data_IF_862094233498
#
_entry.id   IF_862094233498
#
_cell.length_a   1.000
_cell.length_b   1.000
_cell.length_c   1.000
_cell.angle_alpha   90.00
_cell.angle_beta   90.00
_cell.angle_gamma   90.00
#
_symmetry.space_group_name_H-M   'P 1'
#
loop_
_entity.id
_entity.type
_entity.pdbx_description
1 polymer ?
#
# COMPACT_ATOMS: atom_id res chain seq x y z
N UNK A 1 32.12 -28.62 4.84
CA UNK A 1 31.40 -27.67 4.80
C UNK A 1 32.86 -26.91 4.15
N UNK A 2 32.57 -26.40 3.17
CA UNK A 2 34.23 -25.56 2.32
C UNK A 2 33.43 -24.08 2.37
N UNK A 3 34.33 -23.70 3.39
CA UNK A 3 34.17 -22.20 3.75
C UNK A 3 35.01 -21.51 3.01
N UNK A 4 34.92 -19.94 2.57
CA UNK A 4 36.53 -19.00 2.85
C UNK A 4 36.93 -18.78 4.50
N UNK A 5 37.97 -18.26 4.52
CA UNK A 5 38.18 -17.46 5.52
C UNK A 5 37.31 -16.82 6.42
N UNK A 6 36.40 -15.97 6.09
CA UNK A 6 36.07 -14.81 6.66
C UNK A 6 34.67 -15.16 6.86
N UNK A 7 34.02 -16.33 6.01
CA UNK A 7 32.58 -17.09 6.20
C UNK A 7 33.00 -17.44 7.60
N UNK A 8 33.87 -18.25 7.52
CA UNK A 8 34.38 -19.27 9.31
C UNK A 8 34.63 -18.78 10.27
N UNK A 9 35.12 -16.97 9.99
CA UNK A 9 35.10 -16.00 11.38
C UNK A 9 33.72 -15.65 11.42
N UNK A 10 32.92 -15.87 10.47
CA UNK A 10 31.33 -15.37 10.79
C UNK A 10 30.98 -16.18 11.53
N UNK A 11 30.83 -17.37 11.02
CA UNK A 11 29.98 -18.87 11.33
C UNK A 11 30.13 -18.98 13.04
N UNK A 12 31.77 -18.96 13.81
CA UNK A 12 32.22 -19.20 14.83
C UNK A 12 31.79 -17.48 15.61
N UNK A 13 31.95 -16.66 15.16
CA UNK A 13 31.18 -15.24 15.80
C UNK A 13 29.64 -15.01 16.30
N UNK A 14 29.03 -15.23 15.13
CA UNK A 14 27.63 -15.29 15.42
C UNK A 14 26.46 -16.23 15.44
N UNK A 15 27.43 -17.50 15.36
CA UNK A 15 26.49 -18.79 15.52
C UNK A 15 27.05 -19.53 16.59
N UNK A 16 28.14 -19.21 16.77
CA UNK A 16 28.93 -20.09 18.12
C UNK A 16 29.38 -21.70 17.84
N UNK A 17 29.76 -21.46 16.12
CA UNK A 17 29.75 -23.04 16.18
C UNK A 17 31.70 -23.16 16.56
N UNK A 18 31.61 -24.72 16.56
CA UNK A 18 32.71 -25.04 16.79
C UNK A 18 32.93 -25.86 15.46
N UNK A 19 34.38 -26.14 15.09
CA UNK A 19 34.90 -26.55 13.73
C UNK A 19 36.47 -27.24 14.55
N UNK A 20 36.36 -28.11 13.27
CA UNK A 20 37.88 -29.07 13.39
C UNK A 20 38.48 -28.80 11.44
N UNK A 21 39.12 -28.36 11.20
CA UNK A 21 39.75 -28.58 9.59
C UNK A 21 40.52 -29.83 9.94
N UNK A 22 40.34 -29.85 8.81
CA UNK A 22 40.20 -31.54 8.12
C UNK A 22 41.64 -30.74 7.22
N UNK A 23 41.31 -29.75 6.29
CA UNK A 23 42.24 -29.97 4.58
C UNK A 23 41.95 -28.32 5.12
N UNK A 24 43.25 -27.41 4.61
CA UNK A 24 43.17 -26.14 3.86
C UNK A 24 44.19 -25.51 3.36
N UNK A 25 43.97 -24.24 2.26
CA UNK A 25 44.85 -23.99 1.45
C UNK A 25 45.39 -22.43 2.04
N UNK A 26 46.46 -22.47 2.47
CA UNK A 26 47.40 -20.99 3.16
C UNK A 26 48.28 -20.60 2.43
N UNK A 27 48.64 -19.48 2.34
CA UNK A 27 49.62 -18.64 1.95
C UNK A 27 50.67 -18.17 3.23
N UNK A 28 52.24 -19.16 3.32
CA UNK A 28 53.11 -19.16 4.55
C UNK A 28 54.11 -17.42 3.77
N UNK A 29 53.88 -17.69 2.57
CA UNK A 29 55.56 -16.29 2.17
C UNK A 29 54.91 -15.16 1.59
N UNK A 30 53.35 -14.82 2.44
CA UNK A 30 52.75 -13.24 1.64
C UNK A 30 51.96 -13.46 0.74
N UNK A 31 51.24 -12.27 0.02
CA UNK A 31 50.18 -12.41 -0.63
C UNK A 31 50.43 -11.23 -2.16
N UNK A 32 50.44 -11.74 -3.03
CA UNK A 32 50.66 -11.02 -3.87
C UNK A 32 49.75 -10.07 -4.46
N UNK A 33 49.93 -8.88 -4.59
CA UNK A 33 48.82 -7.58 -3.85
C UNK A 33 48.78 -6.61 -5.12
N UNK A 34 49.00 -7.30 -6.32
CA UNK A 34 49.34 -6.66 -7.77
C UNK A 34 47.83 -6.17 -8.14
N UNK A 35 46.97 -6.90 -8.03
CA UNK A 35 45.34 -6.81 -8.08
C UNK A 35 45.17 -5.39 -7.70
N UNK A 36 45.67 -5.58 -6.49
CA UNK A 36 44.96 -4.27 -5.53
C UNK A 36 45.29 -2.99 -5.72
N UNK A 37 46.91 -3.08 -6.37
CA UNK A 37 47.72 -2.10 -7.13
C UNK A 37 46.80 -1.30 -8.38
N UNK A 38 46.91 -2.26 -8.87
CA UNK A 38 45.97 -1.88 -10.11
C UNK A 38 44.82 -1.34 -10.46
N UNK A 39 43.60 -2.15 -9.27
CA UNK A 39 42.21 -1.73 -9.07
C UNK A 39 42.51 -0.42 -8.61
N UNK A 40 43.20 -0.17 -7.71
CA UNK A 40 43.26 1.32 -7.27
C UNK A 40 43.51 2.63 -7.60
N UNK A 41 44.63 2.20 -8.77
CA UNK A 41 44.70 3.16 -10.00
C UNK A 41 43.40 3.14 -10.65
N UNK A 42 42.94 2.22 -11.41
CA UNK A 42 41.83 2.57 -12.45
C UNK A 42 40.43 3.28 -11.05
N UNK A 43 40.52 2.66 -9.82
CA UNK A 43 39.43 3.88 -9.29
C UNK A 43 40.31 5.14 -9.44
N UNK A 44 41.35 5.68 -8.95
CA UNK A 44 41.68 6.92 -8.80
C UNK A 44 41.56 7.52 -10.19
N UNK A 45 41.81 6.59 -11.36
CA UNK A 45 41.93 7.32 -12.94
C UNK A 45 40.10 7.87 -12.37
N UNK A 46 39.18 7.06 -12.29
CA UNK A 46 37.47 7.17 -12.47
C UNK A 46 37.44 8.27 -12.01
N UNK A 47 37.82 8.68 -10.46
CA UNK A 47 37.44 9.46 -10.02
C UNK A 47 37.72 10.81 -10.19
N UNK A 48 39.29 11.27 -10.83
CA UNK A 48 39.37 12.33 -12.07
C UNK A 48 38.53 12.39 -13.00
N UNK A 49 37.95 11.54 -13.92
CA UNK A 49 37.15 11.57 -15.18
C UNK A 49 35.71 12.44 -14.85
N UNK A 50 35.33 11.58 -13.65
CA UNK A 50 34.18 11.40 -12.93
C UNK A 50 34.00 12.99 -12.48
N UNK A 51 34.72 14.05 -12.13
CA UNK A 51 35.05 15.01 -11.96
C UNK A 51 34.96 16.64 -12.44
N UNK A 52 35.44 15.63 -13.98
CA UNK A 52 35.33 15.90 -15.23
C UNK A 52 33.70 15.87 -16.35
N UNK A 53 33.44 15.13 -15.52
CA UNK A 53 32.24 14.72 -16.27
C UNK A 53 32.86 13.85 -17.97
N UNK A 54 33.67 13.44 -17.74
CA UNK A 54 33.70 12.70 -18.74
C UNK A 54 33.43 11.06 -19.10
N UNK A 55 32.99 10.76 -19.99
CA UNK A 55 32.37 9.10 -20.66
C UNK A 55 33.60 7.87 -19.85
N UNK A 56 34.73 8.14 -19.94
CA UNK A 56 36.18 7.08 -19.77
C UNK A 56 35.53 6.91 -18.78
N UNK A 57 34.87 7.27 -17.40
CA UNK A 57 35.00 6.66 -16.23
C UNK A 57 33.31 5.66 -16.02
N UNK A 58 33.05 5.27 -17.01
CA UNK A 58 31.65 4.45 -17.59
C UNK A 58 33.12 3.23 -17.71
N UNK A 59 33.81 3.50 -18.76
CA UNK A 59 35.01 2.36 -19.37
C UNK A 59 35.57 1.83 -18.24
N UNK A 60 36.59 2.63 -17.52
CA UNK A 60 36.82 2.12 -16.07
C UNK A 60 36.28 1.46 -15.00
N UNK A 61 34.76 1.72 -15.17
CA UNK A 61 33.82 1.12 -13.91
C UNK A 61 33.28 -0.12 -14.57
N UNK A 62 33.39 -0.05 -15.85
CA UNK A 62 33.25 -1.64 -16.30
C UNK A 62 33.98 -2.68 -16.03
N UNK A 63 35.53 -2.48 -16.31
CA UNK A 63 36.48 -2.78 -16.20
C UNK A 63 36.67 -3.51 -15.08
N UNK A 64 36.83 -2.55 -14.24
CA UNK A 64 36.74 -2.80 -12.87
C UNK A 64 35.46 -3.71 -11.93
N UNK A 65 34.43 -3.83 -13.10
CA UNK A 65 32.94 -4.89 -12.48
C UNK A 65 33.47 -6.30 -12.94
N UNK A 66 34.09 -6.29 -14.52
CA UNK A 66 34.43 -7.14 -15.09
C UNK A 66 35.00 -8.28 -14.56
N UNK A 67 36.23 -7.52 -14.06
CA UNK A 67 37.57 -7.99 -13.39
C UNK A 67 37.70 -8.89 -12.71
N UNK A 68 36.29 -9.09 -11.37
CA UNK A 68 36.25 -10.18 -10.60
C UNK A 68 35.97 -11.04 -11.87
N UNK A 69 34.64 -11.21 -12.43
CA UNK A 69 34.20 -12.42 -13.56
C UNK A 69 35.32 -13.26 -14.18
N UNK A 70 36.16 -12.70 -14.53
CA UNK A 70 37.31 -12.89 -15.14
C UNK A 70 38.07 -14.07 -14.23
N UNK A 71 38.31 -13.54 -13.23
CA UNK A 71 39.11 -14.49 -12.41
C UNK A 71 39.01 -15.36 -11.99
N UNK A 72 37.66 -15.63 -11.98
CA UNK A 72 36.48 -16.96 -11.50
C UNK A 72 36.28 -17.87 -13.04
N UNK A 73 36.77 -17.61 -14.23
CA UNK A 73 36.55 -17.96 -15.41
C UNK A 73 36.53 -19.82 -15.27
N UNK A 74 35.14 -20.50 -15.37
CA UNK A 74 35.66 -21.69 -15.49
C UNK A 74 36.20 -21.87 -17.26
N UNK A 75 36.68 -23.02 -17.12
CA UNK A 75 37.47 -23.64 -18.67
C UNK A 75 36.54 -23.45 -19.90
N UNK A 76 36.50 -22.64 -20.92
CA UNK A 76 35.95 -23.03 -21.69
C UNK A 76 35.88 -24.40 -22.60
N UNK A 77 34.96 -25.36 -22.57
CA UNK A 77 35.02 -26.30 -22.99
C UNK A 77 34.39 -26.92 -23.86
N UNK A 78 33.59 -26.02 -24.97
CA UNK A 78 32.93 -26.18 -25.53
C UNK A 78 33.14 -24.71 -26.44
N UNK A 79 33.09 -25.35 -27.91
CA UNK A 79 33.02 -24.28 -28.81
C UNK A 79 31.84 -24.26 -29.92
N UNK A 80 31.23 -22.74 -30.16
CA UNK A 80 29.95 -23.40 -31.29
C UNK A 80 31.02 -22.89 -32.44
N UNK A 81 30.47 -23.45 -34.18
CA UNK A 81 31.21 -22.97 -34.99
C UNK A 81 30.08 -23.10 -35.81
N UNK A 82 29.67 -22.00 -36.86
CA UNK A 82 29.31 -21.82 -38.26
C UNK A 82 29.68 -22.24 -39.13
N UNK A 83 28.69 -23.14 -39.70
CA UNK A 83 29.64 -24.12 -41.19
C UNK A 83 28.68 -23.67 -42.24
N UNK A 84 28.83 -23.14 -43.11
CA UNK A 84 28.09 -22.54 -44.22
C UNK A 84 28.47 -23.15 -45.93
N UNK A 85 27.93 -22.99 -46.72
CA UNK A 85 27.66 -23.79 -47.73
C UNK A 85 26.93 -25.62 -48.64
N UNK A 86 26.18 -25.29 -47.93
CA UNK A 86 25.17 -26.67 -48.43
C UNK A 86 25.40 -28.00 -47.31
N UNK A 87 24.45 -28.49 -47.84
CA UNK A 87 24.35 -30.24 -47.32
C UNK A 87 25.57 -30.94 -47.71
N UNK A 88 26.55 -30.52 -48.46
CA UNK A 88 27.65 -31.35 -48.59
C UNK A 88 28.79 -31.14 -48.21
N UNK A 89 28.89 -29.43 -47.77
CA UNK A 89 29.87 -29.44 -47.01
C UNK A 89 29.61 -29.16 -45.30
N UNK A 90 28.29 -29.51 -44.96
CA UNK A 90 28.16 -29.54 -43.83
C UNK A 90 28.07 -31.01 -43.51
N UNK A 91 27.92 -32.25 -44.14
CA UNK A 91 28.39 -33.08 -43.96
C UNK A 91 29.62 -33.43 -43.92
N UNK A 92 30.61 -33.43 -44.96
CA UNK A 92 32.22 -33.33 -44.74
C UNK A 92 32.45 -32.78 -43.30
N UNK A 93 31.77 -31.67 -42.86
CA UNK A 93 32.63 -30.92 -41.56
C UNK A 93 31.93 -32.17 -40.58
N UNK A 94 30.65 -32.92 -40.50
CA UNK A 94 30.09 -33.23 -39.50
C UNK A 94 31.49 -34.93 -39.52
N UNK A 95 31.67 -35.61 -40.90
CA UNK A 95 32.60 -36.95 -40.72
C UNK A 95 33.93 -36.45 -40.48
N UNK A 96 34.47 -35.19 -40.64
CA UNK A 96 35.92 -34.52 -39.98
C UNK A 96 35.89 -34.76 -38.71
N UNK A 97 34.79 -33.98 -38.01
CA UNK A 97 34.52 -33.35 -36.30
C UNK A 97 33.86 -34.56 -35.71
N UNK A 98 33.31 -35.51 -35.97
CA UNK A 98 32.42 -36.22 -35.33
C UNK A 98 33.26 -36.92 -34.16
N UNK A 99 34.22 -37.18 -33.92
CA UNK A 99 34.77 -37.44 -32.96
C UNK A 99 34.73 -36.13 -31.85
N UNK A 100 34.55 -35.18 -32.20
CA UNK A 100 34.53 -33.81 -31.08
C UNK A 100 33.16 -33.12 -30.85
N UNK A 101 32.23 -33.76 -31.93
CA UNK A 101 31.00 -33.07 -32.23
C UNK A 101 29.90 -33.68 -30.98
N UNK A 102 29.48 -32.33 -30.34
CA UNK A 102 27.89 -32.45 -29.22
C UNK A 102 27.04 -32.75 -29.86
N UNK A 103 26.45 -31.65 -30.93
CA UNK A 103 25.10 -31.36 -31.21
C UNK A 103 25.70 -30.81 -32.38
N UNK A 104 24.58 -30.41 -33.88
CA UNK A 104 24.15 -30.61 -35.21
C UNK A 104 23.28 -29.45 -34.86
N UNK A 105 22.68 -28.32 -34.79
CA UNK A 105 21.71 -27.44 -35.05
C UNK A 105 21.46 -26.74 -36.58
N UNK A 106 20.40 -27.67 -37.53
CA UNK A 106 20.81 -26.81 -38.55
C UNK A 106 19.77 -24.98 -38.38
N UNK A 107 20.32 -24.52 -38.64
CA UNK A 107 19.54 -23.39 -38.84
C UNK A 107 19.03 -22.72 -40.45
N UNK A 108 19.91 -23.17 -41.44
CA UNK A 108 18.74 -22.94 -42.94
C UNK A 108 19.58 -24.60 -43.81
N UNK A 109 19.07 -24.82 -45.04
CA UNK A 109 19.31 -25.69 -45.95
C UNK A 109 21.13 -25.39 -46.35
N UNK A 110 21.57 -24.37 -46.01
CA UNK A 110 22.70 -24.16 -46.41
C UNK A 110 23.60 -23.43 -44.94
N UNK A 111 23.19 -23.84 -43.97
CA UNK A 111 23.77 -23.78 -42.57
C UNK A 111 23.82 -24.15 -41.35
N UNK A 112 24.57 -24.70 -40.84
CA UNK A 112 24.61 -25.61 -39.62
C UNK A 112 25.41 -24.85 -38.71
N UNK A 113 24.90 -24.88 -37.39
CA UNK A 113 25.53 -24.65 -36.07
C UNK A 113 25.91 -25.99 -35.53
N UNK A 114 27.15 -25.82 -35.31
CA UNK A 114 27.72 -27.27 -34.31
C UNK A 114 28.31 -27.11 -33.11
N UNK A 115 27.99 -27.66 -31.99
CA UNK A 115 28.41 -27.94 -30.45
C UNK A 115 29.83 -28.45 -30.75
N UNK A 116 30.51 -28.45 -30.36
CA UNK A 116 31.92 -29.43 -30.28
C UNK A 116 32.45 -28.75 -28.72
N UNK A 117 33.22 -30.03 -28.66
CA UNK A 117 34.40 -30.32 -27.62
C UNK A 117 35.84 -29.43 -27.91
N UNK A 118 36.04 -28.73 -27.25
CA UNK A 118 37.50 -27.78 -27.34
C UNK A 118 38.38 -28.57 -26.79
N UNK A 119 39.35 -28.72 -27.16
CA UNK A 119 40.48 -29.60 -26.61
C UNK A 119 41.12 -28.41 -25.94
N UNK A 120 41.38 -29.05 -24.28
CA UNK A 120 41.80 -28.23 -23.48
C UNK A 120 43.26 -29.16 -22.72
N UNK A 121 44.28 -28.33 -22.92
CA UNK A 121 45.45 -28.81 -22.68
C UNK A 121 45.49 -28.38 -21.17
N UNK A 122 45.53 -27.57 -21.15
CA UNK A 122 45.74 -26.99 -19.53
C UNK A 122 45.05 -25.48 -19.69
N UNK A 123 44.13 -25.39 -18.26
CA UNK A 123 44.10 -23.85 -18.03
C UNK A 123 44.55 -23.21 -16.97
N UNK A 124 44.60 -22.18 -16.51
CA UNK A 124 45.15 -21.57 -15.64
C UNK A 124 44.67 -20.19 -15.19
N UNK A 125 43.70 -20.14 -14.19
CA UNK A 125 42.67 -18.65 -13.43
C UNK A 125 43.22 -18.52 -11.84
N UNK A 126 43.36 -17.30 -11.59
CA UNK A 126 43.80 -16.65 -10.34
C UNK A 126 42.61 -16.98 -9.50
N UNK A 127 41.39 -18.24 -9.54
CA UNK A 127 40.48 -18.60 -8.86
C UNK A 127 40.41 -18.43 -7.12
N UNK A 128 41.81 -18.09 -6.65
CA UNK A 128 41.82 -17.92 -4.81
C UNK A 128 41.15 -16.45 -5.07
N UNK A 129 41.95 -15.33 -6.25
CA UNK A 129 41.40 -14.08 -5.81
C UNK A 129 39.99 -13.90 -5.97
N UNK A 130 38.97 -14.03 -7.08
CA UNK A 130 38.01 -14.13 -6.59
C UNK A 130 37.25 -15.07 -5.81
N UNK A 131 37.44 -16.13 -5.46
CA UNK A 131 36.60 -16.57 -4.07
C UNK A 131 37.04 -15.27 -2.81
N UNK A 132 37.83 -14.84 -2.57
CA UNK A 132 38.11 -13.84 -1.75
C UNK A 132 37.43 -12.43 -1.84
N UNK A 133 37.65 -12.10 -3.40
CA UNK A 133 36.02 -11.06 -3.39
C UNK A 133 34.82 -11.34 -3.11
N UNK A 134 34.55 -12.84 -3.38
CA UNK A 134 33.03 -13.48 -2.84
C UNK A 134 32.67 -13.13 -1.70
N UNK A 135 33.74 -13.85 -1.33
CA UNK A 135 33.88 -13.98 0.33
C UNK A 135 33.81 -12.46 1.17
N UNK A 136 34.08 -11.57 0.50
CA UNK A 136 33.99 -10.18 1.04
C UNK A 136 32.98 -9.40 0.95
N UNK A 137 32.33 -9.81 -0.20
CA UNK A 137 31.62 -9.07 -0.65
C UNK A 137 30.61 -9.32 -0.11
N UNK A 138 29.89 -10.76 -0.11
CA UNK A 138 29.19 -11.48 0.81
C UNK A 138 28.94 -10.61 2.20
N UNK A 139 29.91 -10.53 2.86
CA UNK A 139 29.70 -10.28 4.50
C UNK A 139 29.19 -8.36 4.37
N UNK A 140 29.93 -7.60 3.31
CA UNK A 140 29.54 -6.43 3.17
C UNK A 140 28.16 -6.30 3.44
N UNK A 141 27.91 -7.28 2.47
CA UNK A 141 25.95 -7.32 2.50
C UNK A 141 25.34 -7.93 3.74
N UNK A 142 25.88 -9.00 4.25
CA UNK A 142 25.63 -9.37 5.24
C UNK A 142 25.26 -8.32 6.91
N UNK A 143 26.61 -7.37 6.74
CA UNK A 143 26.80 -6.43 7.65
C UNK A 143 25.59 -5.34 7.36
N UNK A 144 25.83 -4.81 6.62
CA UNK A 144 24.59 -4.42 5.87
C UNK A 144 23.21 -4.45 6.17
N UNK A 145 22.93 -5.71 5.88
CA UNK A 145 21.54 -6.42 6.68
C UNK A 145 21.10 -6.82 8.01
N UNK A 146 22.70 -7.16 8.73
CA UNK A 146 22.61 -7.34 9.88
C UNK A 146 22.41 -6.04 10.89
N UNK A 147 23.03 -5.12 10.56
CA UNK A 147 22.94 -3.85 11.08
C UNK A 147 21.75 -2.87 10.90
N UNK A 148 20.90 -2.87 9.75
CA UNK A 148 19.73 -2.66 9.28
C UNK A 148 18.65 -3.04 10.18
N UNK A 149 18.61 -5.21 10.90
CA UNK A 149 17.67 -5.48 11.28
C UNK A 149 17.78 -5.28 13.14
N UNK A 150 18.87 -5.17 13.45
CA UNK A 150 19.26 -5.46 15.03
C UNK A 150 19.10 -4.41 15.79
N UNK A 151 18.65 -3.00 15.29
CA UNK A 151 18.68 -1.88 16.59
C UNK A 151 17.41 -1.00 16.27
N UNK A 152 16.53 -1.79 16.16
CA UNK A 152 15.10 -1.22 16.22
C UNK A 152 14.26 -2.05 17.31
N UNK A 153 14.03 -0.68 18.33
CA UNK A 153 13.25 -0.96 19.47
C UNK A 153 12.35 -0.58 19.52
N UNK A 154 10.78 -1.65 20.13
CA UNK A 154 10.06 -1.77 20.00
C UNK A 154 8.98 -0.87 20.83
N UNK A 155 8.39 -0.03 21.00
CA UNK A 155 7.34 0.73 21.35
C UNK A 155 6.42 0.31 21.45
N UNK A 156 5.68 -0.34 22.49
CA UNK A 156 3.97 -0.78 22.55
C UNK A 156 3.15 0.40 22.73
N UNK A 157 1.45 0.76 21.65
CA UNK A 157 0.55 1.43 22.70
C UNK A 157 -0.07 0.81 22.72
N UNK A 158 -1.61 0.72 23.39
CA UNK A 158 -2.20 -0.03 23.53
C UNK A 158 -3.62 1.06 24.18
N UNK A 159 -4.83 0.63 24.43
CA UNK A 159 -5.68 1.28 25.26
C UNK A 159 -5.25 2.03 26.91
N UNK A 160 -4.22 1.45 27.43
CA UNK A 160 -3.79 1.78 28.76
C UNK A 160 -2.89 3.48 28.18
N UNK A 161 -2.43 3.27 27.18
CA UNK A 161 -1.97 4.58 26.36
C UNK A 161 -2.64 6.11 25.64
N UNK A 162 -4.15 5.53 25.60
CA UNK A 162 -5.02 6.47 25.39
C UNK A 162 -5.15 8.16 26.53
N UNK A 163 -4.79 8.71 25.55
CA UNK A 163 -5.69 10.28 26.12
C UNK A 163 -6.31 10.87 25.70
N UNK A 164 -6.87 10.99 24.33
CA UNK A 164 -8.04 11.85 23.88
C UNK A 164 -8.55 10.47 22.92
N UNK A 165 -9.91 10.64 22.10
CA UNK A 165 -10.12 9.76 21.15
C UNK A 165 -9.64 9.13 20.31
N UNK A 166 -8.39 10.27 19.85
CA UNK A 166 -7.57 9.99 18.81
C UNK A 166 -5.92 9.97 18.83
N UNK A 167 -5.70 10.30 20.30
CA UNK A 167 -4.41 10.46 20.56
C UNK A 167 -4.00 9.18 21.45
N UNK A 168 -2.72 8.81 21.64
CA UNK A 168 -2.46 7.65 22.43
C UNK A 168 -0.79 8.18 22.98
N UNK A 169 -0.18 8.27 24.44
CA UNK A 169 0.61 8.93 24.61
C UNK A 169 1.28 7.66 25.17
N UNK A 170 2.86 7.92 24.74
CA UNK A 170 4.43 6.72 25.39
C UNK A 170 5.34 7.65 26.12
N UNK A 171 5.59 7.82 27.97
CA UNK A 171 5.68 8.75 28.33
C UNK A 171 7.17 7.79 28.51
N UNK A 172 8.68 8.56 28.11
CA UNK A 172 9.73 7.67 28.76
C UNK A 172 9.94 8.51 30.15
N UNK A 173 10.81 7.27 30.57
CA UNK A 173 11.30 7.59 32.38
C UNK A 173 12.05 8.91 32.43
N UNK A 174 12.40 8.55 31.54
CA UNK A 174 13.33 10.44 31.53
C UNK A 174 13.75 11.29 30.17
N UNK A 175 13.58 12.71 29.90
CA UNK A 175 13.82 12.60 28.66
C UNK A 175 14.85 12.25 27.68
N UNK A 176 14.62 12.04 26.45
CA UNK A 176 15.50 11.78 25.14
C UNK A 176 15.39 12.15 24.38
N UNK A 177 16.72 12.45 23.95
CA UNK A 177 17.43 13.22 22.65
C UNK A 177 16.39 12.62 21.48
N UNK A 178 15.60 12.67 20.70
CA UNK A 178 14.92 12.02 19.73
C UNK A 178 16.06 12.40 18.29
N UNK A 179 16.22 13.76 18.36
CA UNK A 179 17.54 13.60 17.28
C UNK A 179 18.31 12.84 16.48
N UNK A 180 18.71 12.06 17.28
CA UNK A 180 19.54 10.88 17.04
C UNK A 180 18.79 9.22 16.40
N UNK A 181 17.58 9.60 16.52
CA UNK A 181 16.52 8.42 16.30
C UNK A 181 16.17 8.97 15.05
N UNK A 182 15.40 7.34 14.26
CA UNK A 182 14.81 7.60 13.32
C UNK A 182 13.38 6.61 13.83
N UNK A 183 12.03 6.39 13.34
CA UNK A 183 11.47 6.09 13.99
C UNK A 183 10.26 5.13 12.59
N UNK A 184 9.94 4.20 12.65
CA UNK A 184 8.74 3.49 11.44
C UNK A 184 7.84 2.82 12.44
N UNK A 185 6.41 2.47 11.11
CA UNK A 185 5.47 2.25 11.51
C UNK A 185 5.60 0.95 11.80
N UNK A 186 5.12 -0.19 12.38
CA UNK A 186 5.65 -1.93 12.37
C UNK A 186 4.38 -2.48 12.11
N UNK A 187 3.60 -2.08 12.92
CA UNK A 187 2.04 -2.73 13.05
C UNK A 187 0.90 -1.71 13.27
N UNK A 188 -0.18 -1.44 12.98
CA UNK A 188 -1.17 -1.22 13.82
C UNK A 188 -2.38 -2.34 13.15
N UNK A 189 -3.30 -2.99 14.54
CA UNK A 189 -4.40 -3.54 14.53
C UNK A 189 -5.58 -2.55 15.36
N UNK A 190 -6.74 -2.14 14.80
CA UNK A 190 -7.90 -1.17 15.32
C UNK A 190 -8.77 -1.82 14.68
N UNK A 191 -10.48 -1.66 14.67
CA UNK A 191 -11.43 -1.63 14.55
C UNK A 191 -11.86 -0.60 14.10
N UNK A 192 -12.36 -0.40 12.43
CA UNK A 192 -13.50 0.07 12.23
C UNK A 192 -14.71 0.83 12.86
N UNK A 193 -14.42 1.75 13.44
CA UNK A 193 -15.51 2.26 14.67
C UNK A 193 -15.79 3.82 14.35
N UNK A 194 -15.41 4.74 13.34
CA UNK A 194 -15.88 5.97 13.37
C UNK A 194 -17.12 5.72 12.02
N UNK A 195 -18.04 6.60 12.58
CA UNK A 195 -19.06 6.88 11.78
C UNK A 195 -19.25 7.36 10.69
N UNK A 196 -20.21 7.72 9.94
CA UNK A 196 -19.84 8.57 8.53
C UNK A 196 -21.44 9.30 8.64
N UNK A 197 -22.08 9.42 8.56
CA UNK A 197 -23.14 9.83 9.07
C UNK A 197 -23.28 9.84 10.73
N UNK A 198 -23.42 11.22 11.35
CA UNK A 198 -23.54 11.48 13.01
C UNK A 198 -24.69 13.08 13.21
N UNK A 199 -25.19 13.36 13.96
CA UNK A 199 -25.56 14.10 14.57
C UNK A 199 -24.79 15.62 14.98
N UNK A 200 -23.42 15.23 15.35
CA UNK A 200 -22.15 15.95 15.81
C UNK A 200 -21.61 16.57 14.15
N UNK A 201 -21.51 15.88 13.49
CA UNK A 201 -21.39 16.62 11.64
C UNK A 201 -22.28 17.44 11.44
N UNK A 202 -23.82 17.23 11.91
CA UNK A 202 -25.05 17.78 10.75
C UNK A 202 -25.16 17.46 9.70
N UNK A 203 -25.00 16.08 9.47
CA UNK A 203 -24.61 15.53 7.98
C UNK A 203 -25.88 14.24 7.96
N UNK A 204 -27.21 14.48 8.98
CA UNK A 204 -28.12 13.46 9.54
C UNK A 204 -29.59 13.45 9.27
N UNK A 205 -29.71 15.29 8.92
CA UNK A 205 -30.73 15.17 8.76
C UNK A 205 -30.87 15.95 7.25
N UNK A 206 -32.26 15.33 6.73
CA UNK A 206 -33.36 16.51 5.23
C UNK A 206 -34.99 16.03 5.94
N UNK A 207 -35.39 16.81 4.80
CA UNK A 207 -37.13 17.08 4.47
C UNK A 207 -37.35 16.52 3.61
N UNK A 208 -38.69 15.85 3.72
CA UNK A 208 -39.41 15.16 2.67
C UNK A 208 -40.91 16.22 3.10
N UNK A 209 -41.32 16.99 1.83
CA UNK A 209 -42.24 17.58 1.81
C UNK A 209 -43.67 16.60 0.79
N UNK A 210 -44.16 16.14 1.46
CA UNK A 210 -45.38 15.01 1.29
C UNK A 210 -46.76 15.78 0.82
N UNK A 211 -46.93 15.52 -0.37
CA UNK A 211 -48.33 15.80 -0.30
C UNK A 211 -49.54 15.28 -0.48
N UNK A 212 -50.65 15.80 0.15
CA UNK A 212 -52.03 15.48 0.71
C UNK A 212 -53.39 15.69 0.71
N UNK A 213 -54.18 15.57 -0.04
CA UNK A 213 -55.28 16.15 -0.26
C UNK A 213 -55.13 17.23 -1.38
N UNK A 214 -54.88 18.65 -1.18
CA UNK A 214 -54.56 19.45 -1.67
C UNK A 214 -54.01 20.13 -1.43
N UNK A 215 -53.17 19.99 -0.30
CA UNK A 215 -52.10 20.57 0.41
C UNK A 215 -51.15 19.61 0.48
N UNK A 216 -49.81 20.27 1.29
CA UNK A 216 -48.83 18.97 1.39
C UNK A 216 -48.04 19.87 2.60
N UNK A 217 -47.42 18.78 3.65
CA UNK A 217 -46.83 18.17 4.62
C UNK A 217 -45.39 17.77 4.94
N UNK A 218 -44.76 18.52 5.40
CA UNK A 218 -43.70 18.59 5.80
C UNK A 218 -42.78 18.18 6.34
N UNK A 219 -42.38 16.57 6.40
CA UNK A 219 -41.55 15.91 7.56
C UNK A 219 -39.74 16.45 7.63
N UNK A 220 -39.47 16.22 8.89
CA UNK A 220 -37.78 16.09 9.25
C UNK A 220 -37.20 14.90 9.36
N UNK A 221 -36.38 14.13 8.55
CA UNK A 221 -35.88 13.02 8.68
C UNK A 221 -34.96 12.84 9.00
N UNK A 222 -34.70 12.19 10.40
CA UNK A 222 -33.50 12.55 11.16
C UNK A 222 -32.55 11.01 10.95
N UNK A 223 -31.72 10.63 10.63
CA UNK A 223 -31.27 9.39 10.72
C UNK A 223 -29.69 9.01 11.70
N UNK A 224 -30.25 8.43 12.40
CA UNK A 224 -29.34 7.92 13.64
C UNK A 224 -27.63 7.69 12.84
N UNK A 225 -26.65 8.16 14.32
CA UNK A 225 -25.44 8.20 13.88
C UNK A 225 -24.71 6.81 13.32
N UNK A 226 -24.15 6.71 12.32
CA UNK A 226 -23.42 5.00 12.22
C UNK A 226 -22.94 5.34 10.38
N UNK A 227 -22.42 4.20 10.43
CA UNK A 227 -22.04 4.01 8.82
C UNK A 227 -22.93 3.33 8.17
N UNK A 228 -23.32 3.52 6.47
CA UNK A 228 -24.70 3.52 5.70
C UNK A 228 -23.81 3.05 4.50
N UNK A 229 -24.50 1.71 4.01
CA UNK A 229 -24.34 1.37 2.62
C UNK A 229 -25.38 2.07 2.11
N UNK A 230 -25.51 2.89 0.74
CA UNK A 230 -27.29 3.24 -0.04
C UNK A 230 -28.18 2.33 0.36
N UNK A 231 -27.97 1.10 -0.05
CA UNK A 231 -29.01 -0.19 0.39
C UNK A 231 -29.65 0.06 2.13
N UNK A 232 -28.55 0.28 2.79
CA UNK A 232 -28.96 0.49 4.39
C UNK A 232 -30.12 2.23 4.70
N UNK A 233 -29.58 2.70 4.05
CA UNK A 233 -30.33 4.28 3.83
C UNK A 233 -31.68 4.51 2.77
N UNK A 234 -31.64 3.33 1.99
CA UNK A 234 -33.33 2.56 1.56
C UNK A 234 -34.18 2.04 2.87
N UNK A 235 -33.75 1.03 3.20
CA UNK A 235 -34.27 0.35 3.89
C UNK A 235 -34.78 1.33 5.40
N UNK A 236 -33.88 2.26 5.82
CA UNK A 236 -33.83 3.22 6.69
C UNK A 236 -35.40 4.03 5.85
N UNK A 237 -35.35 4.54 4.97
CA UNK A 237 -36.36 5.39 3.90
C UNK A 237 -37.96 4.83 4.56
N UNK A 238 -37.56 3.24 4.09
CA UNK A 238 -38.82 1.86 3.65
C UNK A 238 -39.18 1.81 5.40
N UNK A 239 -38.73 1.70 6.57
CA UNK A 239 -38.94 1.68 7.65
C UNK A 239 -39.47 2.90 8.21
N UNK A 240 -38.75 4.40 8.14
CA UNK A 240 -39.53 5.48 7.99
C UNK A 240 -40.86 5.52 7.46
N UNK A 241 -41.07 5.56 5.83
CA UNK A 241 -42.85 5.03 5.56
C UNK A 241 -43.54 4.66 6.44
N UNK A 242 -43.02 3.13 6.98
CA UNK A 242 -43.80 2.75 7.22
C UNK A 242 -44.03 3.29 8.88
N UNK A 243 -43.24 3.75 9.43
CA UNK A 243 -43.97 4.06 10.99
C UNK A 243 -44.88 5.45 10.76
N UNK A 244 -44.16 6.14 9.97
CA UNK A 244 -45.54 7.25 9.42
C UNK A 244 -46.83 7.02 8.37
N UNK A 245 -46.71 5.74 8.17
CA UNK A 245 -48.32 5.34 7.39
C UNK A 245 -48.31 5.71 5.61
N UNK A 246 -47.02 5.98 5.24
CA UNK A 246 -46.78 6.48 3.96
C UNK A 246 -46.05 6.00 3.10
N UNK A 247 -47.30 4.30 2.99
CA UNK A 247 -47.01 3.45 2.10
C UNK A 247 -47.79 2.78 1.81
N UNK A 248 -47.78 1.93 1.13
CA UNK A 248 -49.09 0.68 0.52
C UNK A 248 -49.19 -0.68 0.69
N UNK A 249 -49.77 -1.52 0.79
CA UNK A 249 -49.57 -2.73 0.96
C UNK A 249 -50.86 -3.53 -0.25
N UNK A 250 -49.61 -4.56 -0.96
CA UNK A 250 -50.80 -5.62 -1.36
C UNK A 250 -51.28 -6.42 -1.39
N UNK A 251 -52.31 -6.21 -1.38
CA UNK A 251 -53.65 -6.88 -1.04
C UNK A 251 -54.12 -8.69 -0.86
N UNK A 252 -53.14 -8.97 -1.89
CA UNK A 252 -52.54 -10.57 -2.10
C UNK A 252 -51.43 -10.82 -1.59
N UNK A 253 -50.41 -10.22 -2.09
CA UNK A 253 -48.90 -10.94 -1.73
C UNK A 253 -48.25 -10.00 -0.39
N UNK A 254 -48.82 -8.93 0.32
CA UNK A 254 -48.61 -8.45 1.57
C UNK A 254 -47.18 -7.87 1.72
N UNK A 255 -46.36 -7.39 0.10
CA UNK A 255 -45.80 -6.61 -0.14
C UNK A 255 -46.07 -5.18 -0.09
N UNK A 256 -44.90 -4.42 1.06
CA UNK A 256 -45.55 -2.73 0.63
C UNK A 256 -44.77 -2.28 -0.24
N UNK A 257 -45.42 -1.10 -0.90
CA UNK A 257 -45.06 -0.26 -1.87
C UNK A 257 -44.70 1.38 -1.62
N UNK A 258 -43.76 1.67 -1.76
CA UNK A 258 -42.91 2.82 -1.37
C UNK A 258 -42.43 3.75 -2.28
N UNK A 259 -43.59 5.15 -1.59
CA UNK A 259 -43.19 6.23 -2.94
C UNK A 259 -41.73 7.38 -2.86
N UNK A 260 -40.99 6.48 -1.83
CA UNK A 260 -39.82 6.96 -2.11
C UNK A 260 -38.82 6.00 -1.64
N UNK A 261 -37.82 6.24 -2.64
CA UNK A 261 -36.45 5.22 -2.59
C UNK A 261 -35.35 5.97 -3.31
N UNK A 262 -34.10 5.06 -2.63
CA UNK A 262 -32.82 5.68 -3.05
C UNK A 262 -31.48 4.75 -3.02
N UNK A 263 -31.21 4.63 -4.25
CA UNK A 263 -30.11 3.51 -4.52
C UNK A 263 -28.76 3.92 -5.44
N UNK A 264 -27.71 3.10 -5.16
CA UNK A 264 -26.88 3.93 -5.64
C UNK A 264 -26.89 3.43 -7.24
N UNK A 265 -26.26 4.11 -8.59
CA UNK A 265 -25.90 3.66 -9.30
C UNK A 265 -24.35 3.53 -10.12
N UNK A 266 -23.80 2.47 -9.88
CA UNK A 266 -22.41 2.13 -10.19
C UNK A 266 -21.82 2.44 -11.78
N UNK A 267 -23.06 2.79 -12.62
CA UNK A 267 -22.70 2.86 -13.91
C UNK A 267 -21.94 4.37 -14.22
N UNK A 268 -23.15 5.29 -13.00
CA UNK A 268 -22.40 6.73 -13.31
C UNK A 268 -21.97 7.55 -12.50
N UNK A 269 -21.64 6.48 -11.20
CA UNK A 269 -20.94 6.44 -9.81
C UNK A 269 -21.58 8.01 -9.05
N UNK A 270 -22.99 7.64 -9.28
CA UNK A 270 -24.47 8.65 -8.83
C UNK A 270 -24.87 7.98 -7.44
N UNK A 271 -25.77 9.11 -6.82
CA UNK A 271 -26.74 8.36 -6.10
C UNK A 271 -28.41 8.29 -6.74
N UNK A 272 -29.34 7.71 -6.84
CA UNK A 272 -30.50 8.24 -7.32
C UNK A 272 -31.83 8.04 -6.47
N UNK A 273 -32.38 9.30 -6.56
CA UNK A 273 -33.22 8.90 -5.94
C UNK A 273 -34.61 8.97 -6.87
N UNK A 274 -35.48 7.86 -6.58
CA UNK A 274 -36.78 8.02 -7.21
C UNK A 274 -38.17 8.54 -6.25
N UNK A 275 -38.84 9.35 -6.42
CA UNK A 275 -40.54 9.07 -6.15
C UNK A 275 -41.15 9.10 -7.17
N UNK A 276 -42.58 8.68 -6.78
CA UNK A 276 -43.48 7.82 -7.01
C UNK A 276 -44.58 9.09 -6.38
N UNK A 277 -45.73 9.07 -7.60
CA UNK A 277 -46.85 9.79 -7.24
C UNK A 277 -47.87 9.42 -6.29
N UNK A 278 -48.02 9.93 -5.29
CA UNK A 278 -49.14 9.81 -3.57
C UNK A 278 -50.34 9.59 -4.13
N UNK A 279 -50.63 8.39 -4.78
CA UNK A 279 -52.30 8.07 -5.28
C UNK A 279 -52.07 6.73 -4.98
N UNK A 280 -53.93 6.32 -5.13
CA UNK A 280 -53.77 5.35 -4.97
C UNK A 280 -53.11 4.21 -6.29
N UNK A 281 -52.76 3.25 -5.97
CA UNK A 281 -52.75 2.32 -6.79
C UNK A 281 -53.26 0.62 -6.65
N UNK A 282 -53.49 0.48 -7.86
CA UNK A 282 -54.40 -1.09 -8.08
C UNK A 282 -53.78 -2.34 -7.21
N UNK A 283 -54.50 -2.87 -6.46
CA UNK A 283 -54.36 -3.57 -6.04
C UNK A 283 -53.60 -3.53 -4.81
N UNK A 284 -53.38 -2.42 -4.20
CA UNK A 284 -52.72 -2.10 -3.27
C UNK A 284 -54.05 -1.00 -2.40
N UNK A 285 -53.69 -1.51 -1.08
CA UNK A 285 -54.44 -0.66 -0.11
C UNK A 285 -53.05 0.27 1.12
N UNK A 286 -53.72 1.40 1.09
CA UNK A 286 -53.17 2.24 2.49
C UNK A 286 -53.14 1.70 3.84
N UNK A 287 -52.26 1.98 4.39
CA UNK A 287 -52.24 1.62 5.75
C UNK A 287 -53.23 2.47 6.70
N UNK A 288 -53.86 2.69 7.78
CA UNK A 288 -54.61 2.81 8.95
C UNK A 288 -54.30 3.90 9.12
N UNK A 289 -54.75 5.68 9.11
CA UNK A 289 -53.77 6.68 9.53
C UNK A 289 -53.11 6.98 8.01
N UNK A 290 -52.92 6.46 7.43
CA UNK A 290 -52.32 7.20 6.10
C UNK A 290 -52.82 8.52 5.88
N UNK A 291 -51.90 9.49 5.59
CA UNK A 291 -52.50 10.94 4.93
C UNK A 291 -53.73 11.07 3.54
N UNK A 292 -53.89 11.82 3.22
CA UNK A 292 -55.39 11.79 2.08
C UNK A 292 -54.91 11.86 0.76
N UNK A 293 -54.81 10.78 -0.07
CA UNK A 293 -54.20 11.00 -1.13
C UNK A 293 -54.24 11.93 -2.22
N UNK A 294 -52.99 12.68 -2.41
CA UNK A 294 -52.93 13.89 -3.41
C UNK A 294 -54.18 13.92 -4.39
N UNK A 295 -54.98 14.61 -4.46
CA UNK A 295 -56.04 14.87 -5.41
C UNK A 295 -55.65 15.13 -6.78
N UNK A 296 -54.43 15.57 -7.21
CA UNK A 296 -53.67 16.11 -8.32
C UNK A 296 -52.98 14.73 -8.30
N UNK A 297 -52.57 13.74 -7.44
CA UNK A 297 -51.27 12.93 -7.66
C UNK A 297 -50.32 13.10 -7.49
N UNK A 298 -49.99 14.37 -7.19
CA UNK A 298 -48.50 14.62 -6.79
C UNK A 298 -47.63 13.67 -6.50
N UNK A 299 -45.80 13.72 -6.57
CA UNK A 299 -45.14 13.31 -6.49
C UNK A 299 -44.41 14.10 -5.18
N UNK A 300 -43.74 13.02 -3.86
CA UNK A 300 -42.93 14.01 -2.52
C UNK A 300 -42.18 14.49 -3.35
N UNK A 301 -41.56 15.17 -2.54
CA UNK A 301 -40.25 16.16 -2.69
C UNK A 301 -39.32 16.30 -1.20
N UNK A 302 -38.31 15.54 -1.75
CA UNK A 302 -37.16 15.41 -1.02
C UNK A 302 -36.37 17.07 -0.97
N UNK A 303 -35.98 17.68 0.22
CA UNK A 303 -35.70 18.68 0.78
C UNK A 303 -34.37 18.68 0.54
N UNK A 304 -33.33 18.91 0.23
CA UNK A 304 -31.61 18.69 0.98
C UNK A 304 -31.54 20.36 1.60
N UNK A 305 -31.40 20.58 3.11
CA UNK A 305 -31.37 21.78 3.67
C UNK A 305 -30.27 22.21 4.03
N UNK A 306 -28.92 21.07 3.89
CA UNK A 306 -27.58 21.64 3.90
C UNK A 306 -26.74 21.75 2.60
N UNK A 307 -25.42 22.22 2.77
CA UNK A 307 -24.38 22.52 1.95
C UNK A 307 -23.12 22.16 2.70
N UNK A 308 -22.13 21.88 1.64
CA UNK A 308 -20.62 21.86 1.90
C UNK A 308 -20.15 20.49 2.34
N UNK A 309 -18.83 20.21 2.66
CA UNK A 309 -17.88 18.97 2.27
C UNK A 309 -17.98 17.88 3.54
N UNK A 310 -19.09 18.26 4.69
CA UNK A 310 -19.63 17.29 5.87
C UNK A 310 -21.55 17.14 5.60
N UNK A 311 -21.56 17.48 4.96
CA UNK A 311 -23.22 17.78 4.75
C UNK A 311 -23.61 16.28 4.47
N UNK A 312 -25.39 16.11 4.98
CA UNK A 312 -25.94 15.12 3.89
C UNK A 312 -26.13 15.92 2.17
N UNK A 313 -26.20 16.52 1.78
CA UNK A 313 -25.53 17.12 0.58
C UNK A 313 -24.61 16.48 0.14
N UNK A 314 -23.61 16.55 0.60
CA UNK A 314 -22.09 15.90 0.10
C UNK A 314 -22.18 14.19 0.44
N UNK A 315 -22.88 13.68 1.11
CA UNK A 315 -23.31 12.22 1.26
C UNK A 315 -23.98 11.53 -0.09
N UNK A 316 -25.10 12.32 -0.19
CA UNK A 316 -25.90 11.61 -1.46
C UNK A 316 -25.95 12.06 -2.87
N UNK A 317 -24.97 13.42 -2.63
CA UNK A 317 -24.12 13.83 -3.86
C UNK A 317 -25.47 14.91 -4.35
N UNK A 318 -26.51 15.61 -3.96
CA UNK A 318 -27.42 16.49 -4.19
C UNK A 318 -27.25 17.54 -3.47
N UNK A 319 -26.77 18.87 -4.50
CA UNK A 319 -26.56 20.15 -4.03
C UNK A 319 -27.99 20.47 -3.08
N UNK A 320 -28.07 21.95 -2.89
CA UNK A 320 -28.66 22.18 -1.51
C UNK A 320 -30.33 22.96 -2.24
N UNK A 321 -31.75 22.33 -2.23
CA UNK A 321 -32.53 22.10 -3.14
C UNK A 321 -33.78 21.33 -2.77
N UNK A 322 -34.92 21.58 -3.28
CA UNK A 322 -35.91 20.71 -3.44
C UNK A 322 -35.95 19.96 -4.68
N UNK A 323 -36.11 18.54 -4.61
CA UNK A 323 -36.12 18.14 -5.58
C UNK A 323 -37.98 16.82 -5.69
N UNK A 324 -38.37 16.71 -6.46
CA UNK A 324 -38.22 17.75 -7.92
C UNK A 324 -38.85 19.38 -7.59
N UNK A 325 -37.89 20.07 -8.15
CA UNK A 325 -37.84 21.42 -8.17
C UNK A 325 -39.42 22.32 -7.97
N UNK A 326 -40.15 21.65 -8.84
CA UNK A 326 -41.57 22.15 -8.90
C UNK A 326 -42.38 20.68 -8.56
N UNK A 327 -43.59 21.15 -8.09
CA UNK A 327 -44.48 20.38 -8.22
C UNK A 327 -45.19 19.41 -9.07
N UNK A 328 -45.12 18.23 -9.29
CA UNK A 328 -45.15 17.17 -10.57
C UNK A 328 -46.21 15.70 -10.31
N UNK A 329 -47.19 15.47 -11.18
CA UNK A 329 -47.80 14.09 -10.91
C UNK A 329 -47.12 13.03 -11.53
N UNK A 330 -46.04 13.09 -12.14
CA UNK A 330 -45.45 11.91 -12.52
C UNK A 330 -44.28 11.38 -12.11
N UNK A 331 -44.19 10.40 -12.06
CA UNK A 331 -42.74 9.20 -11.46
C UNK A 331 -41.35 10.12 -12.13
N UNK A 332 -40.65 10.54 -10.88
CA UNK A 332 -39.70 11.37 -11.25
C UNK A 332 -38.36 10.72 -10.00
N UNK A 333 -37.25 11.15 -11.13
CA UNK A 333 -35.65 10.16 -10.58
C UNK A 333 -34.63 11.85 -10.65
N UNK A 334 -34.09 11.66 -9.60
CA UNK A 334 -32.98 12.44 -9.92
C UNK A 334 -31.72 11.78 -9.42
N UNK A 335 -30.50 12.23 -10.32
CA UNK A 335 -29.25 11.65 -10.19
C UNK A 335 -28.35 12.83 -8.89
N UNK A 336 -27.84 12.06 -8.85
CA UNK A 336 -26.61 12.97 -7.95
C UNK A 336 -25.86 14.56 -8.95
N UNK A 337 -25.94 15.69 -8.88
CA UNK A 337 -25.33 16.85 -9.00
C UNK A 337 -23.80 17.11 -8.68
N UNK A 338 -23.80 16.49 -7.62
CA UNK A 338 -22.24 16.37 -7.00
C UNK A 338 -21.65 14.97 -6.55
N UNK A 339 -20.32 15.07 -6.61
CA UNK A 339 -19.92 13.92 -6.42
C UNK A 339 -20.23 13.22 -4.71
N UNK A 340 -21.32 11.98 -4.63
CA UNK A 340 -21.40 11.58 -3.39
C UNK A 340 -20.33 10.62 -2.84
N UNK A 341 -20.12 10.90 -1.89
CA UNK A 341 -19.43 10.91 -0.34
C UNK A 341 -20.01 9.92 1.11
N UNK A 342 -20.34 8.67 0.40
CA UNK A 342 -20.76 7.62 1.66
C UNK A 342 -20.41 7.85 2.70
N UNK A 343 -18.72 7.42 2.55
CA UNK A 343 -17.90 7.44 3.75
C UNK A 343 -17.02 8.63 3.62
N UNK A 344 -16.94 9.87 4.47
CA UNK A 344 -16.22 11.13 3.73
C UNK A 344 -15.16 10.92 4.79
N UNK A 345 -14.37 9.53 5.41
CA UNK A 345 -12.84 9.06 5.78
C UNK A 345 -12.63 8.36 4.86
N UNK A 346 -11.73 8.93 3.63
CA UNK A 346 -11.18 8.07 2.67
C UNK A 346 -9.60 7.21 3.19
N UNK A 347 -8.97 8.21 4.06
CA UNK A 347 -7.99 7.75 5.11
C UNK A 347 -7.71 8.18 6.07
N UNK A 348 -7.16 7.22 6.83
CA UNK A 348 -6.77 7.43 8.33
C UNK A 348 -5.03 7.96 8.26
N UNK A 349 -4.45 9.24 8.73
CA UNK A 349 -3.49 9.36 8.51
C UNK A 349 -3.03 9.38 10.32
N UNK A 350 -1.74 8.81 9.98
CA UNK A 350 -1.00 8.56 11.13
C UNK A 350 -0.20 9.42 11.42
N UNK A 351 -0.80 10.45 12.56
CA UNK A 351 0.67 11.35 12.81
C UNK A 351 1.58 11.04 14.11
N UNK A 352 2.80 11.24 14.53
CA UNK A 352 3.53 11.03 15.18
C UNK A 352 4.43 12.61 15.80
N UNK A 353 4.31 12.88 17.47
CA UNK A 353 4.62 14.10 17.50
C UNK A 353 6.50 13.96 17.12
N UNK A 354 7.35 14.91 17.10
CA UNK A 354 8.53 15.05 16.85
C UNK A 354 9.65 14.61 15.70
N UNK A 355 8.27 14.28 15.03
CA UNK A 355 9.11 13.90 13.35
C UNK A 355 9.83 15.25 13.03
N UNK A 356 10.83 14.65 12.24
CA UNK A 356 11.64 15.76 11.39
C UNK A 356 10.94 15.93 9.68
N UNK A 357 10.19 16.49 9.23
CA UNK A 357 10.27 16.55 7.85
C UNK A 357 10.56 17.88 7.25
N UNK A 358 11.76 18.11 6.60
CA UNK A 358 12.04 19.36 5.97
C UNK A 358 11.45 19.89 4.75
N UNK A 359 10.77 19.43 4.29
CA UNK A 359 9.82 19.18 2.75
C UNK A 359 8.07 19.62 3.35
N UNK A 360 7.56 19.02 4.26
CA UNK A 360 6.37 19.41 4.49
C UNK A 360 6.20 20.32 5.38
N UNK A 361 4.82 21.07 5.24
CA UNK A 361 4.34 21.99 5.90
C UNK A 361 3.66 21.27 7.43
N UNK A 362 3.17 20.33 7.39
CA UNK A 362 2.81 19.78 8.40
C UNK A 362 4.24 18.25 8.87
N UNK A 363 5.14 18.39 9.90
CA UNK A 363 5.70 17.76 10.15
C UNK A 363 5.22 16.60 10.96
N UNK A 364 4.30 16.29 11.50
CA UNK A 364 4.14 15.21 12.14
C UNK A 364 3.59 14.12 11.90
N UNK A 365 3.21 13.67 9.72
CA UNK A 365 2.54 12.45 9.56
C UNK A 365 3.52 11.37 8.95
N UNK A 366 3.42 10.62 9.82
CA UNK A 366 4.39 9.21 9.52
C UNK A 366 4.02 8.00 8.75
N UNK A 367 2.90 7.92 8.49
CA UNK A 367 1.78 6.72 7.76
C UNK A 367 0.93 7.21 7.47
N UNK A 368 0.10 6.55 6.30
CA UNK A 368 -1.10 7.06 6.19
C UNK A 368 -1.78 6.08 5.95
N UNK A 369 -3.08 5.01 5.77
CA UNK A 369 -3.93 3.79 5.90
C UNK A 369 -5.21 4.01 5.32
N UNK A 370 -5.77 2.96 4.55
CA UNK A 370 -7.64 2.85 4.59
C UNK A 370 -7.85 2.04 5.16
N UNK A 371 -9.27 1.99 5.71
CA UNK A 371 -10.11 1.24 5.88
C UNK A 371 -10.60 -0.06 4.61
N UNK A 372 -10.17 0.07 3.60
CA UNK A 372 -10.60 -0.77 1.94
C UNK A 372 -10.84 -2.14 2.17
N UNK A 373 -11.98 -2.73 1.78
CA UNK A 373 -12.53 -3.48 2.56
C UNK A 373 -12.94 -4.50 3.68
N UNK A 374 -13.08 -3.06 4.73
CA UNK A 374 -13.00 -3.63 5.73
C UNK A 374 -14.48 -3.23 6.34
N UNK A 375 -15.31 -4.02 6.69
CA UNK A 375 -16.74 -3.75 7.11
C UNK A 375 -16.81 -2.83 8.22
N UNK A 376 -18.04 -2.01 8.99
CA UNK A 376 -17.95 -1.20 9.94
C UNK A 376 -17.61 -2.43 11.40
N UNK A 377 -16.73 -2.08 12.44
CA UNK A 377 -16.71 -3.29 13.60
C UNK A 377 -15.89 -3.98 13.03
N UNK A 378 -14.99 -4.34 11.69
CA UNK A 378 -13.92 -5.04 11.69
C UNK A 378 -12.89 -4.75 11.72
N UNK A 379 -11.72 -5.62 11.71
CA UNK A 379 -10.66 -5.60 12.23
C UNK A 379 -9.52 -4.90 10.83
N UNK A 380 -9.21 -3.57 11.08
CA UNK A 380 -8.12 -3.30 10.03
C UNK A 380 -6.80 -3.51 10.48
N UNK A 381 -6.18 -4.70 9.81
CA UNK A 381 -4.84 -5.14 9.98
C UNK A 381 -3.85 -4.39 9.22
N UNK A 382 -2.99 -3.32 9.64
CA UNK A 382 -1.94 -2.76 8.58
C UNK A 382 -0.63 -3.83 9.19
N UNK A 383 -0.76 -4.76 8.30
CA UNK A 383 0.79 -5.30 8.37
C UNK A 383 1.69 -4.56 7.14
N UNK A 384 2.48 -3.83 7.03
CA UNK A 384 3.25 -3.26 5.98
C UNK A 384 3.97 -4.46 5.30
N UNK A 385 3.33 -4.93 4.49
CA UNK A 385 3.73 -5.70 3.09
C UNK A 385 4.53 -5.19 2.01
N UNK A 386 5.08 -4.09 2.49
CA UNK A 386 6.35 -3.54 1.52
C UNK A 386 7.15 -3.02 2.28
N UNK A 387 7.43 -3.35 3.43
CA UNK A 387 8.43 -3.15 4.08
C UNK A 387 8.38 -2.04 5.26
N UNK A 388 9.76 -1.84 6.10
CA UNK A 388 9.11 -0.20 7.41
C UNK A 388 9.81 1.05 6.59
N UNK A 389 9.57 2.10 6.15
CA UNK A 389 9.72 3.23 6.07
C UNK A 389 10.36 3.67 7.73
N UNK A 390 11.38 4.54 7.65
CA UNK A 390 11.61 4.73 8.73
C UNK A 390 11.61 6.75 8.60
N UNK A 391 11.24 7.69 9.19
CA UNK A 391 11.85 9.14 9.51
C UNK A 391 12.06 9.73 10.77
N UNK A 392 13.04 10.62 10.31
CA UNK A 392 13.92 11.12 11.30
C UNK A 392 13.21 11.44 12.31
N UNK A 393 13.78 11.75 13.43
CA UNK A 393 12.75 12.59 14.29
C UNK A 393 13.70 13.18 15.21
N UNK A 394 13.25 14.43 15.73
CA UNK A 394 13.83 15.98 16.63
C UNK A 394 13.45 15.94 17.32
N UNK A 395 14.28 16.55 18.46
CA UNK A 395 14.51 17.50 19.83
C UNK A 395 13.79 16.60 20.94
N UNK A 396 14.22 17.20 22.09
CA UNK A 396 14.47 16.21 23.38
C UNK A 396 13.25 16.31 23.75
N UNK A 397 12.59 14.89 24.37
CA UNK A 397 11.01 14.84 24.63
C UNK A 397 11.02 13.84 25.82
N UNK A 398 10.28 13.79 26.70
CA UNK A 398 9.83 12.59 27.56
C UNK A 398 8.56 12.05 27.23
N UNK A 399 7.81 12.78 26.48
CA UNK A 399 6.52 11.96 25.57
C UNK A 399 6.70 11.56 23.87
N UNK A 400 5.89 10.84 23.61
CA UNK A 400 5.78 10.40 21.81
C UNK A 400 3.99 10.52 22.20
N UNK A 401 3.94 11.19 21.11
CA UNK A 401 2.46 11.28 20.95
C UNK A 401 1.95 10.73 19.65
N UNK A 402 1.16 9.62 19.64
CA UNK A 402 0.48 8.82 18.20
C UNK A 402 -0.65 9.61 18.17
N UNK A 403 -1.02 10.61 16.94
CA UNK A 403 -2.29 10.56 16.71
C UNK A 403 -2.79 10.41 15.44
N UNK A 404 -4.21 9.85 15.06
CA UNK A 404 -5.37 9.25 14.13
C UNK A 404 -5.89 10.81 13.46
N UNK A 405 -5.81 11.00 12.31
CA UNK A 405 -6.71 11.95 11.68
C UNK A 405 -7.24 11.63 10.57
N UNK A 406 -8.64 12.09 9.80
CA UNK A 406 -8.98 11.66 8.50
C UNK A 406 -8.02 12.41 7.33
N UNK A 407 -8.21 12.21 6.17
CA UNK A 407 -7.95 13.05 4.97
C UNK A 407 -7.60 14.67 5.10
N UNK A 408 -8.29 14.90 6.00
CA UNK A 408 -8.43 16.75 5.98
C UNK A 408 -7.56 17.03 7.00
N UNK A 409 -6.60 15.77 7.64
CA UNK A 409 -5.79 16.36 8.88
C UNK A 409 -6.78 16.83 10.26
N UNK A 410 -8.60 16.83 10.67
CA UNK A 410 -9.08 16.27 11.50
C UNK A 410 -9.29 15.17 12.12
N UNK A 411 -8.72 15.38 13.84
CA UNK A 411 -8.86 14.55 14.82
C UNK A 411 -10.23 13.37 14.32
N UNK A 412 -9.67 11.62 13.98
CA UNK A 412 -10.45 10.93 13.93
C UNK A 412 -11.15 10.48 15.13
N UNK A 413 -12.66 10.33 14.53
CA UNK A 413 -13.42 10.03 16.05
C UNK A 413 -13.23 8.21 16.07
N UNK A 414 -12.63 8.01 16.67
CA UNK A 414 -12.51 6.40 17.04
C UNK A 414 -13.33 5.83 18.22
N UNK A 415 -14.33 5.58 17.90
CA UNK A 415 -15.29 4.89 18.98
C UNK A 415 -14.83 4.07 19.81
N UNK A 416 -14.41 3.06 19.39
CA UNK A 416 -13.76 1.54 19.78
C UNK A 416 -12.34 1.76 20.18
N UNK A 417 -11.67 1.91 21.35
CA UNK A 417 -10.69 2.14 21.89
C UNK A 417 -9.36 1.08 22.14
N UNK A 418 -9.80 0.19 21.74
CA UNK A 418 -9.29 -1.06 21.42
C UNK A 418 -8.46 -1.39 20.50
N UNK A 419 -7.14 -0.78 20.36
CA UNK A 419 -5.97 -1.39 19.34
C UNK A 419 -4.68 -1.24 20.04
N UNK A 420 -3.81 -2.02 18.77
CA UNK A 420 -2.68 -2.18 19.64
C UNK A 420 -1.93 -1.15 17.86
N UNK A 421 -1.17 -0.26 18.61
CA UNK A 421 0.23 0.32 18.00
C UNK A 421 1.73 -0.34 18.34
N UNK A 422 2.53 -0.86 17.07
CA UNK A 422 3.72 -0.97 17.38
C UNK A 422 4.87 -0.50 16.48
N UNK A 423 5.16 0.76 17.06
CA UNK A 423 6.03 1.52 16.69
C UNK A 423 7.78 0.66 16.96
N UNK A 424 8.58 1.43 15.65
CA UNK A 424 10.23 0.97 15.85
C UNK A 424 10.88 2.02 15.98
N UNK A 425 12.15 2.20 17.06
CA UNK A 425 12.68 3.35 16.83
C UNK A 425 14.52 2.78 16.57
N UNK A 426 14.66 3.58 15.94
CA UNK A 426 16.14 3.01 15.68
C UNK A 426 17.24 4.15 15.53
N UNK A 427 18.26 3.78 15.91
CA UNK A 427 19.90 4.84 15.85
C UNK A 427 19.66 5.56 14.32
N UNK A 428 20.35 6.86 14.49
CA UNK A 428 20.33 7.36 12.37
C UNK A 428 21.35 6.36 12.29
N UNK A 429 21.77 6.16 10.83
CA UNK A 429 22.72 5.76 10.26
C UNK A 429 24.17 6.14 10.25
N UNK A 430 23.99 7.60 10.83
CA UNK A 430 25.12 8.15 10.99
C UNK A 430 26.13 8.04 11.95
N UNK A 431 25.09 7.74 12.91
CA UNK A 431 25.76 7.26 14.45
C UNK A 431 25.96 5.87 14.88
N UNK A 432 25.74 4.88 13.91
CA UNK A 432 26.56 3.34 14.07
C UNK A 432 27.79 3.52 13.58
N UNK A 433 28.62 4.63 13.48
CA UNK A 433 29.78 4.58 13.52
C UNK A 433 30.17 4.81 14.33
N UNK A 434 30.52 5.13 14.97
CA UNK A 434 30.62 5.33 16.86
C UNK A 434 30.41 4.60 18.18
N UNK A 435 30.01 3.07 17.14
CA UNK A 435 30.05 2.24 18.72
C UNK A 435 31.12 1.14 18.15
#
# INVERSE_FOLDING_TARGET
MIVGKQALEDIERFQGAKYTIIEGIYWNEGFNNQITKTIRKMFNARLQYKAEGNPLQNVLKLMMNSSYGKLLMKPIVKKKVFVSGGQKKIDEYTRKNIHRMISRTPISDKIALFEEHKSLTQHFSPIHLGIQILDSSKIYYRLLYYNSEKMSFPIMLNINNRVSQHQYKYTFSRPVDLSKFEIGLGSISMYYSWMAITAERGNNKFRVVWPTGTTTQTFMITIPDGTYEMSDLNNYLQWWSIQNNLYLTNSTTGQNYYFISVAANPSSYDIQFTMQPYKAVSGYTAASGALAFSTSGYTPQIQIIDSGNNSFSSIVGLSQGTYPPAQQATLYSVLSDLVPQIDPVSSVIVGVSNLQNPLASNNQVLHSFTSAGVGFGGLIPTSQGQGISYCPMQGTTNELLVSFYNDRMLPLKITDPNLCIRLLIRPKKSDIMDF
#
